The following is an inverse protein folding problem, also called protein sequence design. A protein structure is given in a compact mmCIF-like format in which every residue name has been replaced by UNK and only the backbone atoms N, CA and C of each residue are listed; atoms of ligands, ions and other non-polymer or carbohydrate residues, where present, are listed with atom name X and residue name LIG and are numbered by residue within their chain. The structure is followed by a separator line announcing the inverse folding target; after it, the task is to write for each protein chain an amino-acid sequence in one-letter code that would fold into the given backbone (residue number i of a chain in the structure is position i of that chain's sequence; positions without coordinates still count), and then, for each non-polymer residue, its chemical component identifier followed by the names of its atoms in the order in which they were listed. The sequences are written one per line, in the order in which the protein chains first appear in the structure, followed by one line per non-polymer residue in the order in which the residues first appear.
data_IF_797647695682
#
_entry.id   IF_797647695682
#
_cell.length_a   1.000
_cell.length_b   1.000
_cell.length_c   1.000
_cell.angle_alpha   90.00
_cell.angle_beta   90.00
_cell.angle_gamma   90.00
#
_symmetry.space_group_name_H-M   'P 1'
#
loop_
_entity.id
_entity.type
_entity.pdbx_description
1 polymer ?
#
# COMPACT_ATOMS: atom_id res chain seq x y z
N UNK A 1 -12.87 -1.81 -2.96
CA UNK A 1 -11.37 -3.02 -3.39
C UNK A 1 -11.92 -3.50 -4.67
N UNK A 2 -10.85 -3.97 -4.99
CA UNK A 2 -10.68 -4.62 -6.35
C UNK A 2 -10.84 -6.21 -5.83
N UNK A 3 -10.04 -7.06 -6.82
CA UNK A 3 -9.92 -8.61 -6.90
C UNK A 3 -8.93 -8.91 -6.09
N UNK A 4 -7.46 -7.85 -5.52
CA UNK A 4 -6.89 -8.26 -4.84
C UNK A 4 -6.79 -7.54 -3.35
N UNK A 5 -8.05 -6.81 -2.93
CA UNK A 5 -8.35 -5.98 -1.66
C UNK A 5 -7.50 -4.87 -1.55
N UNK A 6 -6.59 -4.63 -3.05
CA UNK A 6 -6.57 -3.42 -3.29
C UNK A 6 -7.99 -1.95 -2.87
N UNK A 7 -7.65 -0.84 -2.14
CA UNK A 7 -8.52 0.15 -2.56
C UNK A 7 -8.03 0.69 -4.33
N UNK A 8 -8.91 1.27 -4.84
CA UNK A 8 -8.73 2.10 -5.95
C UNK A 8 -9.61 3.20 -6.05
N UNK A 9 -9.00 4.30 -6.33
CA UNK A 9 -9.87 5.58 -7.38
C UNK A 9 -10.39 4.95 -8.24
N UNK A 10 -11.95 5.24 -8.70
CA UNK A 10 -12.26 5.21 -9.72
C UNK A 10 -12.34 6.23 -10.69
N UNK A 11 -11.67 6.28 -11.63
CA UNK A 11 -11.11 7.83 -12.18
C UNK A 11 -12.02 8.57 -12.99
N UNK A 12 -13.52 7.42 -13.41
CA UNK A 12 -14.96 7.79 -14.11
C UNK A 12 -15.81 8.99 -13.08
N UNK A 13 -15.58 8.18 -11.89
CA UNK A 13 -16.45 8.85 -10.76
C UNK A 13 -15.69 10.05 -9.89
N UNK A 14 -14.71 10.48 -9.94
CA UNK A 14 -13.47 10.96 -9.17
C UNK A 14 -14.13 12.49 -10.42
N UNK A 15 -14.60 13.32 -9.01
CA UNK A 15 -14.75 14.78 -9.07
C UNK A 15 -14.14 15.97 -8.74
N UNK A 16 -13.17 15.27 -8.53
CA UNK A 16 -11.28 15.97 -7.86
C UNK A 16 -11.46 16.84 -6.57
N UNK A 17 -12.50 16.72 -5.60
CA UNK A 17 -13.11 17.44 -4.99
C UNK A 17 -11.67 17.54 -3.68
N UNK A 18 -10.79 16.32 -3.43
CA UNK A 18 -9.54 16.85 -2.17
C UNK A 18 -9.92 15.59 -1.31
N UNK A 19 -11.32 15.81 -0.87
CA UNK A 19 -12.11 15.03 0.09
C UNK A 19 -11.00 13.50 0.85
N UNK A 20 -10.55 13.05 -0.59
CA UNK A 20 -9.96 11.53 0.36
C UNK A 20 -8.77 11.70 0.11
N UNK A 21 -7.95 12.52 -0.46
CA UNK A 21 -6.43 13.09 0.78
C UNK A 21 -6.40 13.68 1.35
N UNK A 22 -7.52 14.85 2.14
CA UNK A 22 -7.67 15.25 3.37
C UNK A 22 -7.99 14.03 4.68
N UNK A 23 -8.89 13.28 4.04
CA UNK A 23 -8.97 12.05 5.14
C UNK A 23 -8.03 10.97 4.96
N UNK A 24 -7.18 10.82 4.29
CA UNK A 24 -6.24 9.80 3.92
C UNK A 24 -4.93 10.31 5.52
N UNK A 25 -4.66 9.46 6.63
CA UNK A 25 -3.85 10.35 7.62
C UNK A 25 -2.82 9.46 7.19
N UNK A 26 -2.43 8.83 6.17
CA UNK A 26 -0.83 8.27 5.48
C UNK A 26 -0.43 9.31 4.75
N UNK A 27 -0.98 10.25 4.35
CA UNK A 27 -0.61 11.30 2.97
C UNK A 27 -0.46 10.40 1.71
N UNK A 28 -1.31 9.43 1.76
CA UNK A 28 -0.76 7.89 0.07
C UNK A 28 -1.62 8.54 -0.82
N UNK A 29 -2.00 9.43 -1.31
CA UNK A 29 -3.02 9.74 -2.52
C UNK A 29 -2.85 11.27 -2.78
N UNK A 30 -2.53 11.41 -3.98
CA UNK A 30 -2.28 12.75 -4.43
C UNK A 30 -3.49 13.57 -5.30
N UNK A 31 -3.71 14.30 -5.52
CA UNK A 31 -4.56 15.11 -6.34
C UNK A 31 -3.47 15.94 -7.42
N UNK A 32 -3.40 15.72 -8.47
CA UNK A 32 -2.64 16.34 -9.72
C UNK A 32 -3.12 17.33 -10.26
N UNK A 33 -2.50 18.80 -10.93
CA UNK A 33 -3.46 19.34 -11.46
C UNK A 33 -4.03 19.32 -12.63
N UNK A 34 -4.74 18.17 -13.01
CA UNK A 34 -5.39 17.44 -14.19
C UNK A 34 -5.36 16.22 -13.70
N UNK A 35 -6.69 15.00 -14.00
CA UNK A 35 -7.26 14.19 -14.02
C UNK A 35 -7.65 13.97 -12.64
N UNK A 36 -7.92 11.84 -12.82
CA UNK A 36 -8.26 12.14 -11.49
C UNK A 36 -7.29 11.80 -9.88
N UNK A 37 -7.67 11.81 -8.96
CA UNK A 37 -6.97 11.56 -7.70
C UNK A 37 -5.90 10.33 -8.26
N UNK A 38 -4.94 10.10 -7.73
CA UNK A 38 -4.02 8.93 -8.15
C UNK A 38 -3.65 8.37 -6.35
N UNK A 39 -3.37 7.63 -6.69
CA UNK A 39 -2.76 6.66 -5.17
C UNK A 39 -1.86 5.16 -5.88
N UNK A 40 -1.01 4.43 -5.04
CA UNK A 40 -0.68 3.14 -5.26
C UNK A 40 -1.76 2.31 -5.47
N UNK A 41 -2.09 1.56 -6.78
CA UNK A 41 -2.88 0.84 -7.29
C UNK A 41 -2.48 -0.84 -6.85
N UNK A 42 -1.76 -1.00 -6.20
CA UNK A 42 -0.92 -2.50 -5.75
C UNK A 42 -0.11 -3.20 -6.49
N UNK A 43 -0.07 -2.55 -8.03
CA UNK A 43 0.37 -3.51 -9.55
C UNK A 43 -0.50 -4.32 -10.08
N UNK A 44 -1.83 -4.04 -9.75
CA UNK A 44 -2.74 -5.17 -10.17
C UNK A 44 -2.82 -5.88 -11.39
N UNK A 45 -2.34 -5.20 -12.36
CA UNK A 45 -1.79 -5.34 -13.78
C UNK A 45 -0.46 -6.40 -14.09
N UNK A 46 0.20 -6.07 -13.35
CA UNK A 46 1.27 -6.89 -13.22
C UNK A 46 1.25 -7.96 -12.69
N UNK A 47 0.69 -7.96 -11.19
CA UNK A 47 -0.39 -9.21 -9.90
C UNK A 47 -1.18 -10.16 -11.38
N UNK A 48 -2.03 -9.46 -11.87
CA UNK A 48 -2.66 -10.60 -13.32
C UNK A 48 -2.36 -10.91 -14.57
N UNK A 49 -0.88 -10.81 -14.40
CA UNK A 49 -0.04 -11.21 -15.39
C UNK A 49 0.98 -12.53 -14.83
N UNK A 50 1.19 -12.36 -13.51
CA UNK A 50 1.68 -13.43 -12.70
C UNK A 50 3.08 -12.82 -12.29
N UNK A 51 3.37 -11.51 -12.10
CA UNK A 51 4.64 -10.69 -11.93
C UNK A 51 4.40 -9.89 -10.38
N UNK A 52 5.81 -10.38 -9.56
CA UNK A 52 5.53 -9.12 -8.46
C UNK A 52 5.44 -8.14 -8.82
N UNK A 53 4.90 -6.93 -7.86
CA UNK A 53 4.91 -5.61 -8.02
C UNK A 53 6.33 -4.91 -8.24
N UNK A 54 6.52 -4.17 -8.62
CA UNK A 54 7.27 -2.89 -9.36
C UNK A 54 8.22 -2.93 -8.31
N UNK A 55 8.13 -2.51 -7.48
CA UNK A 55 8.74 -1.69 -5.96
C UNK A 55 8.95 -2.66 -5.33
N UNK A 56 8.90 -3.78 -5.75
CA UNK A 56 9.58 -5.71 -4.97
C UNK A 56 10.25 -5.63 -5.69
N UNK A 57 10.18 -6.02 -6.61
CA UNK A 57 10.57 -6.67 -8.13
C UNK A 57 12.04 -5.14 -8.19
N UNK A 58 11.85 -4.32 -8.08
CA UNK A 58 12.90 -2.93 -8.71
C UNK A 58 14.08 -2.80 -7.35
N UNK A 59 13.31 -3.50 -5.78
CA UNK A 59 14.23 -3.63 -4.75
C UNK A 59 15.61 -4.28 -4.64
N UNK A 60 16.84 -3.72 -4.63
CA UNK A 60 18.28 -4.02 -4.69
C UNK A 60 18.54 -4.91 -3.67
N UNK A 61 18.24 -4.37 -3.13
CA UNK A 61 18.45 -4.74 -1.62
C UNK A 61 17.55 -5.85 -0.77
N UNK A 62 16.37 -6.17 -1.91
CA UNK A 62 15.45 -7.35 -1.33
C UNK A 62 14.88 -6.66 0.28
N UNK A 63 14.62 -5.82 0.45
CA UNK A 63 14.32 -5.04 1.67
C UNK A 63 12.64 -5.46 1.59
N UNK A 64 12.30 -5.20 0.08
CA UNK A 64 10.74 -5.48 0.01
C UNK A 64 10.20 -6.83 -0.20
N UNK A 65 8.69 -7.08 0.19
CA UNK A 65 8.44 -8.71 -0.07
C UNK A 65 6.69 -8.32 -0.25
N UNK A 66 6.50 -9.08 -0.96
CA UNK A 66 4.81 -9.12 -1.76
C UNK A 66 4.56 -10.88 -0.91
N UNK A 67 3.32 -10.63 -0.52
CA UNK A 67 3.27 -11.84 0.81
C UNK A 67 1.51 -11.74 0.58
N UNK A 68 1.10 -12.84 0.57
CA UNK A 68 -0.47 -13.41 1.20
C UNK A 68 -0.08 -13.21 2.68
N UNK A 69 -1.24 -12.88 3.12
CA UNK A 69 -1.61 -12.51 4.72
C UNK A 69 -1.70 -13.49 5.19
N UNK A 70 -1.84 -14.74 4.49
CA UNK A 70 -1.95 -16.42 5.36
C UNK A 70 -0.46 -16.70 5.59
N UNK A 71 0.53 -16.24 4.58
CA UNK A 71 1.66 -16.81 4.28
C UNK A 71 2.76 -15.94 5.24
N UNK A 72 2.45 -14.84 6.27
CA UNK A 72 3.01 -14.22 6.96
C UNK A 72 3.20 -14.84 7.79
N UNK A 73 4.79 -15.12 8.21
CA UNK A 73 5.37 -15.65 9.59
C UNK A 73 6.25 -15.20 10.37
N UNK A 74 5.92 -13.96 10.88
CA UNK A 74 7.08 -13.39 11.31
C UNK A 74 6.47 -13.18 12.69
N UNK A 75 7.00 -12.88 14.24
CA UNK A 75 6.59 -13.09 15.11
C UNK A 75 6.52 -11.50 15.83
N UNK A 76 5.45 -11.12 16.33
CA UNK A 76 5.17 -9.66 16.33
C UNK A 76 6.18 -8.78 16.79
N UNK A 77 7.60 -9.38 17.81
CA UNK A 77 8.35 -8.43 17.85
C UNK A 77 9.20 -8.03 16.77
N UNK A 78 9.01 -8.60 15.74
CA UNK A 78 9.84 -7.99 14.86
C UNK A 78 9.32 -6.82 13.83
N UNK A 79 7.65 -6.53 14.26
CA UNK A 79 6.83 -5.52 13.55
C UNK A 79 7.43 -4.63 14.23
N UNK A 80 7.06 -3.15 13.77
CA UNK A 80 7.26 -2.22 13.75
C UNK A 80 5.74 -0.90 13.11
N UNK A 81 4.21 -1.27 13.59
CA UNK A 81 3.19 -1.09 13.29
C UNK A 81 3.58 0.18 14.01
N UNK A 82 3.80 0.81 15.08
CA UNK A 82 3.86 1.77 16.16
C UNK A 82 3.05 3.30 15.41
N UNK A 83 3.77 3.03 14.61
CA UNK A 83 3.69 4.47 13.50
C UNK A 83 2.27 4.64 13.02
N UNK A 84 1.40 3.34 12.92
CA UNK A 84 -0.09 2.93 12.17
C UNK A 84 -1.02 2.73 13.01
N UNK A 85 -0.48 2.19 14.25
CA UNK A 85 -1.84 1.54 15.07
C UNK A 85 -2.40 2.34 15.49
N UNK A 86 -2.56 4.06 15.83
CA UNK A 86 -3.17 4.87 16.21
C UNK A 86 -4.76 5.31 15.17
N UNK A 87 -4.53 5.11 13.74
CA UNK A 87 -5.79 4.94 13.03
C UNK A 87 -6.74 3.66 12.56
N UNK A 88 -7.96 3.82 12.71
CA UNK A 88 -8.97 3.19 12.48
C UNK A 88 -8.58 2.25 10.89
N UNK A 89 -7.95 2.59 9.64
CA UNK A 89 -7.55 2.62 8.80
C UNK A 89 -6.97 1.51 8.49
N UNK A 90 -6.32 0.71 9.24
CA UNK A 90 -5.25 -0.66 9.36
C UNK A 90 -4.59 -0.92 8.53
N UNK A 91 -3.65 -0.13 7.81
CA UNK A 91 -2.34 -0.14 6.63
C UNK A 91 -2.22 -1.85 6.24
N UNK A 92 -2.10 -2.00 4.85
CA UNK A 92 -2.04 -3.34 5.25
C UNK A 92 -0.25 -3.85 4.74
N UNK A 93 0.48 -2.85 4.81
CA UNK A 93 1.97 -2.79 4.99
C UNK A 93 2.35 -3.11 5.99
N UNK A 94 3.59 -3.63 6.63
CA UNK A 94 3.86 -4.10 7.47
C UNK A 94 6.05 -3.53 7.63
N UNK A 95 6.07 -3.07 8.28
CA UNK A 95 7.77 -2.44 8.38
C UNK A 95 8.28 -3.77 9.84
N UNK A 96 9.60 -3.84 8.72
CA UNK A 96 10.00 -4.64 10.39
C UNK A 96 11.25 -4.44 11.11
N UNK A 97 11.47 -4.16 12.29
CA UNK A 97 12.20 -3.89 13.19
C UNK A 97 13.48 -4.62 12.70
N UNK A 98 14.97 -3.42 12.58
CA UNK A 98 16.04 -4.29 12.45
C UNK A 98 16.40 -5.18 13.42
N UNK A 99 16.96 -5.94 13.35
CA UNK A 99 17.52 -7.00 14.26
C UNK A 99 18.75 -6.10 15.05
N UNK A 100 18.27 -6.50 16.10
CA UNK A 100 19.67 -5.83 17.05
C UNK A 100 20.86 -7.06 17.08
N UNK A 101 22.03 -5.78 16.34
CA UNK A 101 22.96 -6.52 16.72
C UNK A 101 23.47 -6.45 17.92
#
# INVERSE_FOLDING_TARGET
RDAWGWVKVIGEHCVRCGACVEACPFGAITLADQGPATKCDGCADELAQGWEPTCVRACPMRALQYVEEQAWALPPRRVMDEAFDGHAAGPAVRYLKRPEG
#
